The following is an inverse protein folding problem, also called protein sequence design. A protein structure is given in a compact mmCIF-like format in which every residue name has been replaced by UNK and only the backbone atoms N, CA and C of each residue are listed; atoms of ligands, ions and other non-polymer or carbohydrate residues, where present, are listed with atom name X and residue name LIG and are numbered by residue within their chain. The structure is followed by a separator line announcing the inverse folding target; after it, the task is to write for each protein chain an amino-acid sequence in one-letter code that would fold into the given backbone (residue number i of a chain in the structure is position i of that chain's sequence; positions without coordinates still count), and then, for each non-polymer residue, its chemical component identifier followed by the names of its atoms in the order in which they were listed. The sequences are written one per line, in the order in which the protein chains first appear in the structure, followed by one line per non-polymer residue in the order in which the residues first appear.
data_IF_716618473838
#
_entry.id   IF_716618473838
#
_cell.length_a   1.000
_cell.length_b   1.000
_cell.length_c   1.000
_cell.angle_alpha   90.00
_cell.angle_beta   90.00
_cell.angle_gamma   90.00
#
_symmetry.space_group_name_H-M   'P 1'
#
loop_
_entity.id
_entity.type
_entity.pdbx_description
1 polymer ?
#
# COMPACT_ATOMS: atom_id res chain seq x y z
N UNK A 1 -45.70 31.86 -39.62
CA UNK A 1 -44.79 32.16 -38.93
C UNK A 1 -44.64 31.52 -37.22
N UNK A 2 -46.05 30.80 -36.74
CA UNK A 2 -46.37 30.42 -35.69
C UNK A 2 -45.41 28.60 -35.30
N UNK A 3 -45.67 28.25 -36.78
CA UNK A 3 -45.15 26.86 -36.66
C UNK A 3 -43.30 26.90 -36.52
N UNK A 4 -42.98 27.84 -37.05
CA UNK A 4 -41.61 28.09 -37.25
C UNK A 4 -40.98 28.34 -35.40
N UNK A 5 -41.48 29.14 -34.76
CA UNK A 5 -41.75 29.54 -33.34
C UNK A 5 -41.53 27.99 -32.32
N UNK A 6 -42.78 27.26 -33.43
CA UNK A 6 -43.00 25.75 -32.69
C UNK A 6 -41.69 25.17 -33.00
N UNK A 7 -40.83 25.21 -33.95
CA UNK A 7 -39.44 24.26 -34.24
C UNK A 7 -38.44 25.17 -33.67
N UNK A 8 -37.99 25.87 -33.29
CA UNK A 8 -37.04 26.82 -32.69
C UNK A 8 -37.20 26.40 -31.54
N UNK A 9 -38.13 25.99 -30.37
CA UNK A 9 -38.37 25.81 -29.06
C UNK A 9 -38.37 24.26 -28.76
N UNK A 10 -38.17 23.54 -30.01
CA UNK A 10 -37.95 22.27 -29.74
C UNK A 10 -36.34 21.67 -29.95
N UNK A 11 -35.75 22.64 -30.51
CA UNK A 11 -33.90 22.91 -30.68
C UNK A 11 -33.95 23.61 -29.46
N UNK A 12 -34.03 24.32 -28.34
CA UNK A 12 -33.23 24.57 -27.18
C UNK A 12 -33.74 23.19 -25.91
N UNK A 13 -34.16 21.66 -26.65
CA UNK A 13 -33.92 20.76 -25.72
C UNK A 13 -32.68 20.37 -25.78
N UNK A 14 -31.89 21.15 -24.73
CA UNK A 14 -30.55 20.72 -24.08
C UNK A 14 -30.19 19.67 -24.47
N UNK A 15 -29.25 19.15 -25.46
CA UNK A 15 -28.42 17.98 -24.90
C UNK A 15 -27.69 17.68 -23.45
N UNK A 16 -28.19 16.86 -22.79
CA UNK A 16 -27.72 16.76 -21.43
C UNK A 16 -26.29 15.95 -22.22
N UNK A 17 -24.97 16.50 -21.44
CA UNK A 17 -23.81 15.83 -21.30
C UNK A 17 -23.82 14.22 -20.92
N UNK A 18 -24.20 12.99 -21.67
CA UNK A 18 -24.48 12.29 -20.87
C UNK A 18 -22.98 11.19 -20.86
N UNK A 19 -22.54 11.22 -19.70
CA UNK A 19 -20.76 9.83 -19.44
C UNK A 19 -21.54 8.45 -19.39
N UNK A 20 -20.17 8.23 -19.83
CA UNK A 20 -20.34 6.65 -19.48
C UNK A 20 -19.50 6.07 -19.02
N UNK A 21 -19.08 5.47 -17.87
CA UNK A 21 -18.13 4.60 -16.89
C UNK A 21 -18.14 3.18 -16.47
N UNK A 22 -17.21 3.04 -16.63
CA UNK A 22 -17.17 1.58 -15.39
C UNK A 22 -17.10 1.54 -13.83
N UNK A 23 -17.74 1.11 -13.32
CA UNK A 23 -18.50 1.20 -11.70
C UNK A 23 -16.98 0.48 -11.66
N UNK A 24 -15.77 0.67 -10.69
CA UNK A 24 -14.36 0.70 -10.61
C UNK A 24 -15.00 0.39 -8.89
N UNK A 25 -13.94 -0.36 -7.88
CA UNK A 25 -13.67 -0.49 -7.09
C UNK A 25 -12.72 0.67 -6.34
N UNK A 26 -13.03 1.02 -4.97
CA UNK A 26 -12.93 2.13 -4.94
C UNK A 26 -10.95 2.50 -4.79
N UNK A 27 -10.43 1.48 -4.31
CA UNK A 27 -9.02 1.05 -4.47
C UNK A 27 -8.53 -0.33 -5.01
N UNK A 28 -7.38 -0.32 -5.99
CA UNK A 28 -6.99 -1.54 -6.34
C UNK A 28 -5.46 -1.58 -6.08
N UNK A 29 -5.14 -2.61 -5.07
CA UNK A 29 -3.96 -2.73 -4.72
C UNK A 29 -2.76 -3.82 -5.50
N UNK A 30 -1.55 -3.71 -5.85
CA UNK A 30 -0.99 -4.69 -6.69
C UNK A 30 -0.25 -4.98 -5.27
N UNK A 31 -0.12 -5.89 -5.01
CA UNK A 31 0.63 -6.56 -3.57
C UNK A 31 1.86 -7.12 -3.92
N UNK A 32 3.07 -6.59 -4.04
CA UNK A 32 4.55 -7.29 -4.02
C UNK A 32 5.12 -7.07 -2.86
N UNK A 33 6.45 -8.82 -3.69
CA UNK A 33 7.13 -9.17 -2.57
C UNK A 33 8.40 -8.19 -1.63
N UNK A 34 8.48 -7.67 -0.44
CA UNK A 34 9.51 -7.19 0.04
C UNK A 34 10.65 -7.45 0.69
N UNK A 35 10.70 -8.90 -0.12
CA UNK A 35 11.80 -10.22 0.33
C UNK A 35 11.60 -10.94 -0.86
N UNK A 36 12.68 -11.60 -0.67
CA UNK A 36 13.43 -12.93 -1.47
C UNK A 36 13.22 -13.73 -0.71
N UNK A 37 12.71 -14.88 -1.48
CA UNK A 37 12.36 -16.45 -1.02
C UNK A 37 11.71 -17.31 -1.77
N UNK A 38 11.73 -18.60 -1.97
CA UNK A 38 10.75 -19.56 -2.16
C UNK A 38 9.18 -19.41 -1.46
N UNK A 39 8.49 -19.23 -2.08
CA UNK A 39 6.84 -19.34 -1.40
C UNK A 39 6.84 -20.79 -0.89
N UNK A 40 5.97 -21.09 0.37
CA UNK A 40 5.58 -22.48 0.91
C UNK A 40 4.74 -22.65 0.51
N UNK A 41 3.61 -21.37 0.36
CA UNK A 41 2.34 -21.54 1.15
C UNK A 41 1.55 -20.45 -0.32
N UNK A 42 1.02 -20.63 -1.24
CA UNK A 42 -0.23 -19.84 -1.31
C UNK A 42 -1.49 -20.39 -1.52
N UNK A 43 -2.72 -19.59 -1.65
CA UNK A 43 -4.24 -19.63 -0.92
C UNK A 43 -4.42 -18.97 -2.26
N UNK A 44 -4.67 -20.32 -3.02
CA UNK A 44 -5.19 -19.97 -4.38
C UNK A 44 -7.27 -20.46 -4.67
N UNK A 45 -7.30 -20.24 -3.02
CA UNK A 45 -9.16 -20.69 -2.83
C UNK A 45 -9.37 -19.03 -2.17
N UNK A 46 -8.18 -18.23 -1.92
CA UNK A 46 -9.21 -16.73 -2.00
C UNK A 46 -9.60 -16.21 -3.25
N UNK A 47 -9.06 -16.45 -4.19
CA UNK A 47 -9.32 -15.99 -5.63
C UNK A 47 -10.88 -15.67 -5.70
N UNK A 48 -11.02 -14.76 -6.16
CA UNK A 48 -12.74 -14.14 -5.88
C UNK A 48 -13.38 -14.05 -4.68
N UNK A 49 -12.78 -14.19 -3.72
CA UNK A 49 -13.53 -13.73 -1.93
C UNK A 49 -12.60 -13.21 -1.53
N UNK A 50 -13.59 -12.30 -0.34
CA UNK A 50 -12.54 -11.69 0.59
C UNK A 50 -12.10 -12.66 1.07
N UNK A 51 -10.62 -11.29 2.32
CA UNK A 51 -9.52 -12.61 2.75
C UNK A 51 -10.12 -12.76 4.03
N UNK A 52 -10.93 -11.86 5.10
CA UNK A 52 -11.03 -12.13 6.02
C UNK A 52 -9.96 -12.41 7.32
N UNK A 53 -8.58 -11.45 7.35
CA UNK A 53 -7.77 -11.75 7.70
C UNK A 53 -7.07 -13.55 7.41
N UNK A 54 -6.85 -14.07 6.74
CA UNK A 54 -6.90 -14.72 6.31
C UNK A 54 -5.30 -14.74 5.51
N UNK A 55 -4.59 -15.73 5.62
CA UNK A 55 -3.00 -15.90 4.66
C UNK A 55 -3.11 -16.14 3.26
N UNK A 56 -2.49 -15.63 2.77
CA UNK A 56 -2.78 -15.41 1.69
C UNK A 56 -1.40 -15.91 1.42
N UNK A 57 -0.05 -15.37 1.23
CA UNK A 57 1.35 -16.08 0.60
C UNK A 57 1.94 -16.07 1.66
N UNK A 58 2.63 -17.33 2.08
CA UNK A 58 3.98 -17.08 2.92
C UNK A 58 5.36 -18.01 1.83
N UNK A 59 6.03 -16.98 2.78
CA UNK A 59 7.48 -17.22 1.98
C UNK A 59 8.22 -18.05 3.23
N UNK A 60 9.51 -18.85 2.71
CA UNK A 60 10.17 -19.41 3.35
C UNK A 60 11.13 -18.20 4.69
N UNK A 61 11.02 -18.88 5.99
CA UNK A 61 11.55 -18.29 7.03
C UNK A 61 12.33 -18.27 7.53
N UNK A 62 12.63 -19.94 7.41
CA UNK A 62 13.01 -20.92 8.12
C UNK A 62 14.69 -20.18 8.65
N UNK A 63 15.30 -20.38 7.74
CA UNK A 63 16.41 -19.84 8.03
C UNK A 63 16.95 -18.53 8.81
N UNK A 64 16.23 -17.36 8.33
CA UNK A 64 15.92 -16.32 8.79
C UNK A 64 15.68 -16.20 10.70
N UNK A 65 14.77 -17.17 10.96
CA UNK A 65 14.23 -17.27 11.97
C UNK A 65 15.75 -17.82 13.25
N UNK A 66 16.37 -19.06 12.60
CA UNK A 66 17.38 -19.17 12.83
C UNK A 66 18.54 -18.27 13.11
N UNK A 67 18.73 -17.65 12.47
CA UNK A 67 19.97 -16.66 11.88
C UNK A 67 19.39 -15.65 13.41
N UNK A 68 18.21 -15.11 13.28
CA UNK A 68 17.35 -13.72 14.41
C UNK A 68 17.66 -14.74 16.05
N UNK A 69 17.50 -15.66 16.24
CA UNK A 69 17.81 -16.06 17.49
C UNK A 69 19.78 -16.46 18.09
N UNK A 70 20.14 -16.77 16.84
CA UNK A 70 22.05 -17.31 16.88
C UNK A 70 22.01 -15.31 17.16
N UNK A 71 21.53 -14.59 16.87
CA UNK A 71 22.20 -13.04 16.86
C UNK A 71 21.63 -12.43 18.18
N UNK A 72 20.68 -13.00 18.70
CA UNK A 72 20.33 -12.28 20.23
C UNK A 72 21.01 -13.06 21.34
N UNK A 73 21.34 -14.35 20.83
CA UNK A 73 22.54 -15.36 21.52
C UNK A 73 23.86 -14.37 21.97
N UNK A 74 24.27 -13.81 20.55
CA UNK A 74 25.51 -13.20 20.23
C UNK A 74 25.41 -11.42 20.67
N UNK A 75 24.26 -11.26 21.16
CA UNK A 75 23.99 -9.77 21.67
C UNK A 75 23.85 -10.09 22.93
N UNK A 76 23.22 -10.65 23.89
CA UNK A 76 23.32 -11.61 25.34
C UNK A 76 24.87 -11.60 25.53
N UNK A 77 25.93 -11.93 24.59
CA UNK A 77 27.42 -12.63 24.79
C UNK A 77 28.40 -11.08 25.06
N UNK A 78 27.69 -10.10 24.02
CA UNK A 78 28.11 -8.65 24.22
C UNK A 78 27.74 -8.06 24.85
N UNK A 79 26.53 -8.14 25.63
CA UNK A 79 26.31 -7.02 26.95
C UNK A 79 27.04 -7.79 28.08
N UNK A 80 27.00 -8.79 28.33
CA UNK A 80 27.96 -9.65 29.13
C UNK A 80 29.66 -9.13 29.18
N UNK A 81 30.12 -9.29 28.06
CA UNK A 81 30.94 -8.68 28.09
C UNK A 81 31.58 -6.98 28.26
N UNK A 82 30.23 -6.95 27.61
CA UNK A 82 30.13 -5.10 27.51
C UNK A 82 30.40 -4.83 29.44
N UNK A 83 29.83 -5.40 30.42
CA UNK A 83 29.36 -5.38 31.69
C UNK A 83 30.55 -5.57 32.99
N UNK A 84 31.53 -6.78 31.89
CA UNK A 84 32.82 -7.03 32.61
C UNK A 84 33.74 -5.95 32.21
N UNK A 85 33.66 -5.31 30.89
CA UNK A 85 35.27 -4.71 30.54
C UNK A 85 34.61 -3.25 31.09
N UNK A 86 33.16 -2.88 31.15
CA UNK A 86 32.77 -1.73 32.25
C UNK A 86 33.47 -1.48 33.24
N UNK A 87 33.48 -2.74 34.18
CA UNK A 87 34.00 -3.26 35.19
C UNK A 87 35.54 -3.10 35.16
N UNK A 88 36.08 -3.61 34.39
CA UNK A 88 37.56 -3.78 34.00
C UNK A 88 38.16 -2.12 34.29
N UNK A 89 37.23 -0.95 33.13
CA UNK A 89 37.84 -0.05 33.32
C UNK A 89 37.38 0.98 34.36
N UNK A 90 36.39 1.05 35.32
CA UNK A 90 35.90 1.54 36.28
C UNK A 90 36.84 1.17 37.43
N UNK A 91 37.50 0.19 37.55
CA UNK A 91 38.71 0.17 38.27
C UNK A 91 40.36 0.06 37.86
N UNK A 92 40.39 0.25 36.75
CA UNK A 92 41.48 0.63 36.54
C UNK A 92 41.38 2.32 36.46
N UNK A 93 40.92 2.87 35.93
CA UNK A 93 40.43 4.04 36.04
C UNK A 93 40.74 4.73 37.67
N UNK A 94 40.52 3.98 38.65
CA UNK A 94 40.20 3.85 40.06
C UNK A 94 42.14 3.93 40.54
N UNK A 95 43.25 3.26 39.55
CA UNK A 95 44.55 3.34 39.98
C UNK A 95 45.28 4.36 39.68
N UNK A 96 45.65 5.28 40.31
CA UNK A 96 46.89 6.48 39.84
C UNK A 96 48.01 5.80 39.58
N UNK A 97 48.24 5.09 39.84
CA UNK A 97 49.83 3.75 39.21
C UNK A 97 49.32 3.68 37.57
N UNK A 98 48.62 3.95 36.93
CA UNK A 98 48.43 3.29 35.84
C UNK A 98 48.41 4.56 34.84
N UNK A 99 48.69 4.26 33.80
CA UNK A 99 48.93 5.37 33.23
C UNK A 99 47.77 5.80 32.00
N UNK A 100 47.46 6.85 31.04
CA UNK A 100 46.77 7.05 31.00
C UNK A 100 46.35 6.23 29.50
N UNK A 101 47.39 6.07 29.28
CA UNK A 101 47.35 4.90 28.08
C UNK A 101 47.08 4.11 28.31
N UNK A 102 46.99 3.38 28.90
CA UNK A 102 46.42 1.82 29.54
C UNK A 102 45.02 2.46 29.72
N UNK A 103 44.80 2.88 30.57
CA UNK A 103 43.03 3.50 30.64
C UNK A 103 42.40 3.49 29.15
N UNK A 104 42.80 4.62 28.67
CA UNK A 104 42.43 4.53 27.28
C UNK A 104 42.32 3.47 25.93
N UNK A 105 43.30 2.74 26.27
CA UNK A 105 43.33 1.19 25.79
C UNK A 105 41.77 0.24 26.01
N UNK A 106 41.59 0.67 27.69
CA UNK A 106 40.72 -0.47 28.47
C UNK A 106 39.21 0.23 27.38
N UNK A 107 39.36 1.96 27.76
CA UNK A 107 38.51 2.27 27.10
C UNK A 107 37.54 2.06 25.52
N UNK A 108 38.56 2.05 24.94
CA UNK A 108 38.56 1.41 23.39
C UNK A 108 38.12 0.32 23.93
N UNK A 109 38.39 -0.65 24.01
CA UNK A 109 37.76 -1.90 24.24
C UNK A 109 36.02 -2.13 24.53
N UNK A 110 35.00 -0.88 25.36
CA UNK A 110 34.36 -0.85 26.04
C UNK A 110 33.78 -0.19 24.53
N UNK A 111 34.05 0.87 24.00
CA UNK A 111 33.33 1.58 22.76
C UNK A 111 33.33 0.49 21.82
N UNK A 112 34.39 0.23 21.58
CA UNK A 112 34.61 -1.29 20.60
C UNK A 112 33.45 -2.31 20.65
N UNK A 113 33.34 -2.52 21.92
CA UNK A 113 32.25 -3.43 22.11
C UNK A 113 30.68 -2.77 21.97
N UNK A 114 30.42 -1.40 22.26
CA UNK A 114 29.15 -0.92 22.02
C UNK A 114 28.82 -0.81 20.72
N UNK A 115 29.93 -0.44 20.16
CA UNK A 115 29.36 -0.33 18.32
C UNK A 115 29.16 -1.81 18.00
N UNK A 116 29.43 -2.83 18.09
CA UNK A 116 29.41 -4.18 17.62
C UNK A 116 28.14 -4.78 18.55
N UNK A 117 27.15 -4.27 19.50
CA UNK A 117 26.20 -3.82 19.89
C UNK A 117 24.96 -3.22 19.25
N UNK A 118 25.60 -2.24 18.59
CA UNK A 118 24.59 -1.43 18.10
C UNK A 118 24.32 -2.23 16.74
N UNK A 119 25.32 -2.60 15.78
CA UNK A 119 25.49 -3.66 14.46
C UNK A 119 24.51 -4.77 14.71
N UNK A 120 25.00 -5.15 16.08
CA UNK A 120 24.18 -6.08 16.73
C UNK A 120 22.45 -6.23 16.42
N UNK A 121 21.73 -4.98 17.10
CA UNK A 121 20.44 -4.71 17.71
C UNK A 121 20.40 -4.15 16.21
N UNK A 122 20.73 -3.29 15.19
CA UNK A 122 20.23 -3.23 13.92
C UNK A 122 20.03 -4.35 12.76
N UNK A 123 21.14 -5.33 13.04
CA UNK A 123 20.51 -6.50 12.30
C UNK A 123 19.56 -7.75 12.90
N UNK A 124 19.70 -7.67 14.01
CA UNK A 124 18.08 -8.33 14.63
C UNK A 124 17.20 -7.28 14.25
N UNK A 125 16.78 -5.95 14.05
CA UNK A 125 15.36 -5.57 13.66
C UNK A 125 15.44 -5.89 12.31
N UNK A 126 16.46 -6.10 11.09
CA UNK A 126 16.42 -6.05 9.73
C UNK A 126 15.67 -7.61 9.79
N UNK A 127 16.24 -8.65 10.51
CA UNK A 127 15.38 -10.14 10.48
C UNK A 127 14.87 -10.00 10.83
N UNK A 128 13.98 -9.53 11.91
CA UNK A 128 12.34 -9.39 12.52
C UNK A 128 11.54 -8.61 11.17
N UNK A 129 11.90 -7.45 10.62
CA UNK A 129 11.15 -6.97 9.41
C UNK A 129 11.27 -7.73 8.35
N UNK A 130 12.13 -8.32 7.76
CA UNK A 130 12.37 -9.42 6.68
C UNK A 130 11.29 -10.88 7.04
N UNK A 131 11.48 -11.18 7.91
CA UNK A 131 10.39 -12.36 8.42
C UNK A 131 9.00 -11.80 8.68
N UNK A 132 8.55 -10.85 9.00
CA UNK A 132 7.22 -10.57 9.41
C UNK A 132 7.14 -10.02 7.68
N UNK A 133 7.44 -9.83 6.52
CA UNK A 133 7.53 -9.41 5.22
C UNK A 133 7.50 -10.89 4.37
N UNK A 134 8.07 -12.01 4.95
CA UNK A 134 7.26 -13.14 4.67
C UNK A 134 6.35 -13.31 4.85
N UNK A 135 4.96 -13.46 5.79
CA UNK A 135 4.00 -13.79 6.20
C UNK A 135 2.78 -12.77 6.01
N UNK A 136 2.24 -12.99 4.40
CA UNK A 136 1.45 -12.26 4.33
C UNK A 136 -0.09 -11.69 4.43
N UNK A 137 -1.40 -11.80 5.28
CA UNK A 137 -2.16 -11.39 5.88
C UNK A 137 -2.51 -10.05 5.54
N UNK A 138 -4.00 -10.54 4.46
CA UNK A 138 -4.75 -10.02 3.86
C UNK A 138 -5.88 -9.93 4.77
N UNK A 139 -6.74 -8.73 5.09
CA UNK A 139 -7.54 -8.28 6.22
C UNK A 139 -8.71 -8.27 5.83
N UNK A 140 -9.43 -7.78 5.08
CA UNK A 140 -10.79 -7.01 4.39
C UNK A 140 -10.79 -7.32 3.11
N UNK A 141 -9.84 -6.71 2.02
CA UNK A 141 -9.45 -6.86 0.81
C UNK A 141 -10.28 -8.14 0.27
N UNK A 142 -10.96 -7.89 -0.94
CA UNK A 142 -11.39 -8.75 -1.94
C UNK A 142 -10.08 -9.32 -2.67
N UNK A 143 -10.01 -10.78 -2.98
CA UNK A 143 -8.56 -11.05 -3.40
C UNK A 143 -8.83 -11.45 -4.75
N UNK A 144 -8.61 -10.21 -6.07
CA UNK A 144 -9.14 -10.90 -7.49
C UNK A 144 -8.09 -12.11 -7.68
N UNK A 145 -6.88 -12.07 -7.91
CA UNK A 145 -5.69 -13.06 -8.44
C UNK A 145 -4.89 -13.07 -7.66
N UNK A 146 -3.98 -14.31 -7.39
CA UNK A 146 -3.11 -14.49 -6.91
C UNK A 146 -1.49 -15.10 -7.54
N UNK A 147 -0.85 -14.41 -8.04
CA UNK A 147 0.18 -14.44 -8.97
C UNK A 147 1.10 -15.27 -8.62
N UNK A 148 1.23 -15.72 -8.13
CA UNK A 148 2.51 -17.04 -7.59
C UNK A 148 2.20 -18.16 -6.82
N UNK A 149 3.01 -19.40 -7.04
CA UNK A 149 2.20 -20.49 -6.37
C UNK A 149 2.98 -20.87 -5.75
N UNK A 150 2.57 -21.92 -5.19
CA UNK A 150 3.86 -22.84 -3.75
C UNK A 150 4.74 -23.86 -4.87
N UNK A 151 6.11 -23.29 -4.20
CA UNK A 151 7.38 -23.74 -5.04
C UNK A 151 7.84 -22.77 -5.96
N UNK A 152 7.31 -21.38 -5.93
CA UNK A 152 8.00 -20.44 -7.30
C UNK A 152 9.27 -19.43 -6.36
N UNK A 153 9.47 -18.97 -6.96
CA UNK A 153 11.09 -18.25 -6.36
C UNK A 153 10.79 -16.74 -6.26
N UNK A 154 10.73 -15.99 -5.96
CA UNK A 154 10.24 -14.23 -5.38
C UNK A 154 11.07 -13.49 -5.23
N UNK A 155 11.38 -12.12 -5.39
CA UNK A 155 12.39 -11.20 -5.53
C UNK A 155 11.39 -10.04 -4.55
N UNK A 156 12.07 -9.40 -4.55
CA UNK A 156 11.79 -7.56 -3.90
C UNK A 156 10.99 -7.09 -5.44
N UNK A 157 10.16 -6.57 -5.03
CA UNK A 157 9.07 -6.36 -6.47
C UNK A 157 7.93 -7.21 -7.24
N UNK A 158 8.32 -8.40 -6.62
CA UNK A 158 7.84 -9.46 -7.96
C UNK A 158 6.27 -9.35 -7.20
N UNK A 159 5.41 -8.84 -8.16
CA UNK A 159 3.90 -9.15 -8.12
C UNK A 159 3.57 -10.60 -7.03
N UNK A 160 2.26 -10.26 -6.05
CA UNK A 160 2.12 -11.33 -5.39
C UNK A 160 0.45 -11.61 -5.37
N UNK A 161 0.08 -10.65 -5.28
CA UNK A 161 -1.66 -10.95 -5.54
C UNK A 161 -1.76 -9.44 -5.70
N UNK A 162 -3.23 -9.33 -6.52
CA UNK A 162 -4.19 -8.09 -6.64
C UNK A 162 -5.61 -8.36 -5.83
N UNK A 163 -5.35 -6.92 -4.88
CA UNK A 163 -6.30 -7.18 -3.55
C UNK A 163 -7.24 -5.83 -4.07
N UNK A 164 -8.49 -5.80 -4.35
CA UNK A 164 -9.42 -4.57 -4.14
C UNK A 164 -10.75 -4.19 -3.34
N UNK A 165 -10.38 -2.83 -2.93
CA UNK A 165 -11.33 -2.13 -1.76
C UNK A 165 -12.84 -2.01 -2.23
N UNK A 166 -13.56 -2.89 -1.71
CA UNK A 166 -15.05 -3.28 -2.32
C UNK A 166 -15.51 -2.28 -1.52
N UNK A 167 -15.81 -1.40 -0.43
CA UNK A 167 -16.27 -0.43 0.67
C UNK A 167 -17.24 0.72 -0.36
N UNK A 168 -16.55 1.36 -1.44
CA UNK A 168 -17.20 1.86 -2.12
C UNK A 168 -16.58 1.64 -3.82
N UNK A 169 -17.60 2.27 -4.50
CA UNK A 169 -17.80 2.17 -6.13
C UNK A 169 -16.79 3.82 -6.27
N UNK A 170 -16.07 3.76 -7.59
CA UNK A 170 -15.74 4.48 -8.12
C UNK A 170 -16.33 5.10 -9.37
N UNK A 171 -16.68 6.05 -9.77
CA UNK A 171 -16.63 6.27 -11.02
C UNK A 171 -15.71 7.17 -11.86
N UNK A 172 -14.79 6.60 -13.06
CA UNK A 172 -13.87 7.95 -13.86
C UNK A 172 -14.36 8.18 -14.86
N UNK A 173 -14.87 9.37 -15.39
CA UNK A 173 -15.14 10.16 -16.49
C UNK A 173 -14.44 11.29 -16.90
N UNK A 174 -14.18 11.69 -17.97
CA UNK A 174 -13.54 12.58 -19.00
C UNK A 174 -14.41 13.61 -19.23
N UNK A 175 -14.44 14.74 -18.89
CA UNK A 175 -15.13 15.81 -19.27
C UNK A 175 -14.91 17.18 -19.98
N UNK A 176 -15.33 17.64 -21.09
CA UNK A 176 -14.54 18.47 -21.53
C UNK A 176 -13.91 19.84 -20.65
N UNK A 177 -13.07 20.53 -20.52
CA UNK A 177 -12.45 21.35 -20.10
C UNK A 177 -13.62 22.24 -19.92
N UNK A 178 -13.83 23.03 -21.46
CA UNK A 178 -14.83 23.73 -21.42
C UNK A 178 -16.20 23.95 -20.44
N UNK A 179 -16.45 22.74 -20.33
CA UNK A 179 -17.80 22.63 -19.41
C UNK A 179 -17.63 21.95 -17.96
N UNK A 180 -16.13 22.32 -17.55
CA UNK A 180 -16.04 22.09 -15.75
C UNK A 180 -16.96 23.00 -14.99
N UNK A 181 -16.81 23.62 -15.69
CA UNK A 181 -17.32 24.96 -14.41
C UNK A 181 -18.76 24.99 -14.12
N UNK A 182 -19.49 24.67 -15.30
CA UNK A 182 -21.21 24.29 -15.44
C UNK A 182 -21.35 22.89 -14.83
N UNK A 183 -20.45 21.62 -14.64
CA UNK A 183 -21.39 20.76 -13.83
C UNK A 183 -20.60 20.40 -12.75
N UNK A 184 -20.14 21.29 -12.16
CA UNK A 184 -19.93 21.50 -10.22
C UNK A 184 -21.10 21.53 -9.46
N UNK A 185 -22.16 22.78 -9.99
CA UNK A 185 -23.35 22.91 -9.59
C UNK A 185 -24.31 22.40 -9.76
N UNK A 186 -24.44 20.98 -10.91
CA UNK A 186 -25.64 20.43 -11.73
C UNK A 186 -25.76 19.37 -10.93
N UNK A 187 -27.32 18.68 -10.79
CA UNK A 187 -27.32 17.30 -10.28
C UNK A 187 -27.27 16.35 -10.91
N UNK A 188 -26.74 15.27 -10.34
CA UNK A 188 -25.58 13.82 -10.84
C UNK A 188 -26.85 12.64 -11.04
N UNK A 189 -27.13 12.54 -12.32
CA UNK A 189 -28.31 11.72 -12.44
C UNK A 189 -27.27 10.34 -13.06
N UNK A 190 -27.37 8.86 -12.31
CA UNK A 190 -26.80 7.54 -12.59
C UNK A 190 -28.17 6.95 -13.17
N UNK A 191 -27.76 6.19 -14.26
CA UNK A 191 -28.57 5.41 -15.26
C UNK A 191 -30.30 6.08 -15.04
N UNK A 192 -29.92 7.36 -15.13
CA UNK A 192 -31.44 8.23 -15.07
C UNK A 192 -32.37 8.22 -14.37
N UNK A 193 -31.62 8.08 -12.90
CA UNK A 193 -32.52 8.06 -11.84
C UNK A 193 -31.53 9.31 -10.78
N UNK A 194 -31.83 10.55 -10.19
CA UNK A 194 -31.27 11.43 -9.60
C UNK A 194 -30.70 10.48 -8.49
N UNK A 195 -29.52 11.16 -8.25
CA UNK A 195 -28.62 10.26 -7.04
C UNK A 195 -28.10 11.40 -6.17
N UNK A 196 -27.80 10.95 -4.98
CA UNK A 196 -27.32 11.65 -3.81
C UNK A 196 -25.89 12.23 -3.80
N UNK A 197 -25.36 11.46 -5.29
CA UNK A 197 -23.30 11.02 -5.48
C UNK A 197 -22.79 12.73 -5.54
N UNK A 198 -21.81 13.24 -5.09
CA UNK A 198 -21.19 14.15 -5.89
C UNK A 198 -19.98 14.18 -6.05
N UNK A 199 -19.03 15.28 -6.73
CA UNK A 199 -18.26 15.05 -6.89
C UNK A 199 -17.17 14.95 -6.36
N UNK A 200 -16.18 13.81 -6.45
CA UNK A 200 -15.40 13.74 -5.46
C UNK A 200 -13.78 14.31 -5.51
N UNK A 201 -13.96 14.36 -7.03
CA UNK A 201 -12.40 15.17 -7.35
C UNK A 201 -12.44 15.66 -9.11
N UNK A 202 -12.09 16.85 -9.25
CA UNK A 202 -11.67 17.20 -10.71
C UNK A 202 -10.20 16.88 -10.82
N UNK A 203 -9.63 16.78 -11.63
CA UNK A 203 -7.99 16.51 -12.14
C UNK A 203 -7.97 17.56 -12.68
N UNK A 204 -7.26 18.96 -12.39
CA UNK A 204 -7.04 20.16 -12.86
C UNK A 204 -5.89 20.30 -14.49
N UNK A 205 -5.26 18.69 -14.64
CA UNK A 205 -4.18 18.58 -15.43
C UNK A 205 -5.40 17.56 -16.39
N UNK A 206 -5.06 18.13 -17.61
CA UNK A 206 -5.12 16.94 -18.71
C UNK A 206 -4.92 15.61 -18.73
N UNK A 207 -5.62 13.99 -18.95
CA UNK A 207 -4.65 13.42 -19.28
C UNK A 207 -3.91 13.14 -20.36
N UNK A 208 -2.77 12.10 -20.39
CA UNK A 208 -1.65 11.82 -21.80
C UNK A 208 -2.85 11.44 -22.97
N UNK A 209 -3.95 10.83 -22.10
CA UNK A 209 -4.77 10.30 -23.90
C UNK A 209 -5.87 11.58 -23.80
N UNK A 210 -6.11 11.89 -22.97
CA UNK A 210 -7.90 12.91 -23.12
C UNK A 210 -7.38 14.66 -22.42
N UNK A 211 -6.66 15.16 -23.54
CA UNK A 211 -5.65 16.25 -23.68
C UNK A 211 -6.97 17.34 -23.41
N UNK A 212 -7.84 17.17 -23.93
CA UNK A 212 -9.06 18.49 -23.87
C UNK A 212 -9.84 18.02 -23.10
N UNK A 213 -10.00 17.41 -21.71
CA UNK A 213 -10.90 16.89 -21.20
C UNK A 213 -10.16 16.57 -19.25
N UNK A 214 -10.81 17.00 -18.59
CA UNK A 214 -10.75 16.76 -16.94
C UNK A 214 -11.00 15.43 -16.83
N UNK A 215 -10.15 14.75 -15.85
CA UNK A 215 -10.88 13.88 -15.22
C UNK A 215 -11.64 14.04 -14.12
N UNK A 216 -12.90 13.33 -14.01
CA UNK A 216 -13.78 13.50 -12.99
C UNK A 216 -13.69 12.13 -12.04
N UNK A 217 -13.99 12.22 -10.93
CA UNK A 217 -14.24 11.35 -9.96
C UNK A 217 -15.60 11.29 -9.01
N UNK A 218 -16.67 10.21 -9.12
CA UNK A 218 -17.57 10.46 -8.70
C UNK A 218 -17.30 8.99 -7.45
N UNK A 219 -17.51 9.01 -6.02
CA UNK A 219 -17.49 8.15 -5.25
C UNK A 219 -18.88 7.73 -5.01
N UNK A 220 -19.02 6.05 -4.91
CA UNK A 220 -20.57 5.59 -4.38
C UNK A 220 -20.58 4.93 -3.36
N UNK A 221 -21.11 5.25 -2.56
CA UNK A 221 -21.29 4.39 -1.10
C UNK A 221 -22.76 2.80 -1.65
N UNK A 222 -22.25 2.00 -0.81
CA UNK A 222 -23.03 1.02 -0.61
C UNK A 222 -23.28 -0.10 -2.12
N UNK A 223 -21.88 -0.16 -3.03
CA UNK A 223 -22.27 -1.25 -4.40
C UNK A 223 -22.05 -2.22 -3.79
N UNK A 224 -23.28 -3.06 -4.72
CA UNK A 224 -23.55 -4.74 -4.97
C UNK A 224 -22.91 -4.87 -5.88
N UNK A 225 -22.86 -4.74 -6.97
CA UNK A 225 -21.96 -5.13 -8.49
C UNK A 225 -21.32 -4.07 -8.89
N UNK A 226 -20.26 -4.30 -9.07
CA UNK A 226 -18.68 -4.09 -9.70
C UNK A 226 -18.76 -4.55 -11.06
N UNK A 227 -17.69 -3.95 -11.49
CA UNK A 227 -17.90 -3.84 -13.31
C UNK A 227 -18.81 -3.34 -14.38
N UNK A 228 -20.01 -2.95 -13.90
CA UNK A 228 -21.02 -2.73 -14.48
C UNK A 228 -20.86 -1.50 -15.21
N UNK A 229 -21.34 -1.06 -16.41
CA UNK A 229 -21.29 0.07 -17.33
C UNK A 229 -22.09 1.05 -16.74
N UNK A 230 -21.81 2.42 -16.28
CA UNK A 230 -22.97 3.15 -15.86
C UNK A 230 -23.03 4.31 -16.49
N UNK A 231 -24.36 5.46 -16.74
CA UNK A 231 -24.67 6.17 -17.02
C UNK A 231 -25.04 7.96 -16.25
N UNK A 232 -23.75 8.56 -16.31
CA UNK A 232 -23.94 9.62 -16.02
C UNK A 232 -24.58 10.96 -16.47
N UNK A 233 -24.90 11.50 -15.99
CA UNK A 233 -25.74 12.87 -16.65
C UNK A 233 -25.63 13.92 -15.60
N UNK A 234 -25.24 15.38 -16.44
CA UNK A 234 -25.52 16.45 -15.38
C UNK A 234 -26.50 17.13 -15.79
N UNK A 235 -27.42 17.36 -14.85
CA UNK A 235 -29.19 17.64 -15.30
C UNK A 235 -28.74 19.55 -14.74
#
# INVERSE_FOLDING_TARGET
MKIVWLCLLFISSIFANEYYAKLEPIESYEVKSAVSGKVIFSNSKLEGSKANNSVVIEIDSVVNKVELEQSRNKLKYIDEMLKIENNNYNRLNQVSSKSEFEKDTQKLKVINLESSKADMIIKIEGLKDTISNKKLIEKSNYIYNISVKEGDYVNPGTLLYEAKDLSKGKLEIFVPIASINEIKNKEIYLDGEKSDVKISKIYDVADSVNISSYKVELVLDNVDNFSRLVKIEFK
#
